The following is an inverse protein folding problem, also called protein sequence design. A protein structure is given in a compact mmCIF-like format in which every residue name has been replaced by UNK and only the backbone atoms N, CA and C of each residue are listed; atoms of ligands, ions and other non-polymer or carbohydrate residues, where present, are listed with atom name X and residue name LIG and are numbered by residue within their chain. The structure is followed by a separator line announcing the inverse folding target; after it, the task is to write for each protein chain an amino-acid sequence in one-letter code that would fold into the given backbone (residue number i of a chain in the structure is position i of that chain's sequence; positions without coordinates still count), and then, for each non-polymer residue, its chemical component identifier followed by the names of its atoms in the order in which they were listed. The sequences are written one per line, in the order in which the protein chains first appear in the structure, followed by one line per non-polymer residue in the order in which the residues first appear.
data_IF_039193050576
#
_entry.id   IF_039193050576
#
_cell.length_a   1.000
_cell.length_b   1.000
_cell.length_c   1.000
_cell.angle_alpha   90.00
_cell.angle_beta   90.00
_cell.angle_gamma   90.00
#
_symmetry.space_group_name_H-M   'P 1'
#
loop_
_entity.id
_entity.type
_entity.pdbx_description
1 polymer ?
#
# COMPACT_ATOMS: atom_id res chain seq x y z
N UNK A 1 13.64 -20.61 42.75
CA UNK A 1 15.78 -19.92 42.59
C UNK A 1 15.49 -19.72 41.03
N UNK A 2 16.39 -18.37 41.28
CA UNK A 2 17.49 -18.06 39.96
C UNK A 2 16.38 -17.68 38.45
N UNK A 3 15.46 -16.38 38.39
CA UNK A 3 16.49 -15.35 38.39
C UNK A 3 17.90 -15.23 37.82
N UNK A 4 17.49 -15.04 36.05
CA UNK A 4 17.94 -13.71 35.52
C UNK A 4 17.46 -12.72 34.38
N UNK A 5 17.20 -11.52 34.86
CA UNK A 5 16.78 -10.44 34.40
C UNK A 5 17.72 -9.77 33.24
N UNK A 6 17.83 -9.19 31.87
CA UNK A 6 18.09 -8.25 32.00
C UNK A 6 16.95 -7.21 31.07
N UNK A 7 16.38 -6.12 32.00
CA UNK A 7 15.76 -4.69 31.52
C UNK A 7 16.89 -4.29 30.65
N UNK A 8 16.32 -3.06 30.11
CA UNK A 8 17.06 -2.03 29.14
C UNK A 8 16.92 -2.26 27.61
N UNK A 9 15.73 -2.11 27.31
CA UNK A 9 15.45 -0.90 26.72
C UNK A 9 14.23 -0.62 26.54
N UNK A 10 13.53 1.02 27.25
CA UNK A 10 12.24 1.57 27.03
C UNK A 10 12.68 1.64 25.70
N UNK A 11 11.88 1.06 24.70
CA UNK A 11 11.56 1.52 23.02
C UNK A 11 10.61 2.30 23.18
N UNK A 12 10.94 3.56 22.86
CA UNK A 12 9.93 4.75 22.52
C UNK A 12 10.72 4.68 20.96
N UNK A 13 10.09 3.61 20.32
CA UNK A 13 10.08 3.75 18.72
C UNK A 13 8.65 3.65 18.55
N UNK A 14 8.24 4.57 17.64
CA UNK A 14 7.03 4.49 16.78
C UNK A 14 6.65 3.18 15.69
N UNK A 15 7.05 1.60 16.87
CA UNK A 15 6.51 0.74 16.48
C UNK A 15 5.06 0.03 16.77
N UNK A 16 4.36 0.73 16.28
CA UNK A 16 3.25 0.12 16.05
C UNK A 16 2.59 -1.21 16.75
N UNK A 17 2.74 -1.73 17.67
CA UNK A 17 2.47 -2.64 18.73
C UNK A 17 0.75 -2.31 18.83
N UNK A 18 0.34 -3.61 17.90
CA UNK A 18 -1.58 -3.11 17.97
C UNK A 18 -2.21 -3.34 19.24
N UNK A 19 -1.60 -3.61 20.75
CA UNK A 19 -2.40 -3.98 21.53
C UNK A 19 -1.50 -3.23 22.60
N UNK A 20 -0.64 -1.88 22.36
CA UNK A 20 0.09 -0.85 22.86
C UNK A 20 0.02 0.18 22.33
N UNK A 21 -0.78 0.75 21.74
CA UNK A 21 -0.69 2.34 21.72
C UNK A 21 -1.08 3.03 22.73
N UNK A 22 -0.01 3.93 23.23
CA UNK A 22 -0.14 4.73 24.30
C UNK A 22 -1.83 5.94 23.63
N UNK A 23 -2.33 6.01 24.31
CA UNK A 23 -3.83 6.93 24.00
C UNK A 23 -2.90 8.31 22.93
N UNK A 24 -2.49 8.18 22.21
CA UNK A 24 -1.98 9.17 21.46
C UNK A 24 -2.69 10.47 21.57
N UNK A 25 -2.27 11.19 22.39
CA UNK A 25 -2.45 12.45 23.02
C UNK A 25 -3.42 13.48 21.61
N UNK A 26 -4.52 13.29 21.24
CA UNK A 26 -4.88 13.69 20.12
C UNK A 26 -5.16 15.60 20.53
N UNK A 27 -3.99 16.15 19.67
CA UNK A 27 -4.06 17.32 20.14
C UNK A 27 -5.58 18.21 19.90
N UNK A 28 -6.21 18.33 20.78
CA UNK A 28 -6.95 19.15 20.72
C UNK A 28 -6.43 20.74 19.64
N UNK A 29 -7.59 20.43 18.83
CA UNK A 29 -7.39 22.07 17.93
C UNK A 29 -6.33 22.73 17.85
N UNK A 30 -5.80 21.66 16.44
CA UNK A 30 -4.66 22.96 15.72
C UNK A 30 -5.51 23.26 15.13
N UNK A 31 -5.46 24.34 14.42
CA UNK A 31 -5.68 25.42 13.20
C UNK A 31 -5.48 24.84 11.79
N UNK A 32 -6.52 25.19 10.95
CA UNK A 32 -7.13 24.63 9.50
C UNK A 32 -5.89 24.72 8.51
N UNK A 33 -4.86 25.04 8.67
CA UNK A 33 -4.05 24.97 7.72
C UNK A 33 -3.42 23.82 7.69
N UNK A 34 -3.71 23.33 6.42
CA UNK A 34 -2.67 21.85 6.00
C UNK A 34 -1.59 22.79 5.52
N UNK A 35 -0.13 22.66 5.56
CA UNK A 35 0.91 23.41 4.90
C UNK A 35 1.36 22.58 3.65
N UNK A 36 0.57 21.55 2.97
CA UNK A 36 0.57 21.35 1.18
C UNK A 36 -1.10 21.05 1.18
N UNK A 37 -0.97 21.51 -0.35
CA UNK A 37 -2.46 21.16 -0.25
C UNK A 37 -3.22 19.45 -0.78
N UNK A 38 -2.43 18.54 -0.63
CA UNK A 38 -2.50 17.44 -0.66
C UNK A 38 -1.42 16.33 0.25
N UNK A 39 -2.22 15.43 0.43
CA UNK A 39 -0.87 14.38 0.95
C UNK A 39 -1.17 13.11 0.91
N UNK A 40 0.16 12.32 1.04
CA UNK A 40 0.22 10.64 -0.05
C UNK A 40 0.42 9.88 1.63
N UNK A 41 -0.59 8.84 2.11
CA UNK A 41 -0.23 7.97 2.43
C UNK A 41 0.32 6.72 1.68
N UNK A 42 2.00 6.45 2.11
CA UNK A 42 2.65 5.50 1.28
C UNK A 42 2.86 3.83 1.92
N UNK A 43 2.44 2.87 1.50
CA UNK A 43 2.97 1.75 2.08
C UNK A 43 4.36 1.02 1.24
N UNK A 44 5.50 0.94 1.70
CA UNK A 44 6.29 0.51 1.08
C UNK A 44 6.99 -0.91 1.31
N UNK A 45 6.63 -2.19 0.78
CA UNK A 45 6.82 -3.26 1.38
C UNK A 45 8.04 -3.83 0.59
N UNK A 46 8.86 -4.78 1.49
CA UNK A 46 10.15 -4.81 1.58
C UNK A 46 10.30 -6.70 1.46
N UNK A 47 10.96 -7.44 1.15
CA UNK A 47 11.19 -8.83 1.45
C UNK A 47 12.82 -8.81 1.48
N UNK A 48 12.89 -10.57 1.98
CA UNK A 48 14.32 -10.48 2.57
C UNK A 48 15.17 -10.00 1.78
N UNK A 49 16.68 -10.17 2.09
CA UNK A 49 17.36 -9.29 1.52
C UNK A 49 16.99 -7.76 0.72
N UNK A 50 16.00 -7.13 1.28
CA UNK A 50 15.71 -5.94 -0.02
C UNK A 50 15.99 -4.47 0.76
N UNK A 51 16.92 -4.61 2.51
CA UNK A 51 16.69 -3.57 3.24
C UNK A 51 17.41 -2.26 2.66
N UNK A 52 18.66 -2.89 2.22
CA UNK A 52 19.47 -1.49 1.18
C UNK A 52 18.32 -0.69 0.13
N UNK A 53 17.79 -1.52 -0.77
CA UNK A 53 16.91 -0.81 -1.83
C UNK A 53 15.58 0.09 -1.06
N UNK A 54 15.14 -0.90 0.49
CA UNK A 54 14.13 -0.26 1.04
C UNK A 54 14.53 1.38 1.71
N UNK A 55 15.74 1.21 1.86
CA UNK A 55 16.08 2.46 2.34
C UNK A 55 16.02 3.48 1.63
N UNK A 56 16.94 3.17 0.31
CA UNK A 56 17.13 4.03 -0.89
C UNK A 56 15.66 4.43 -1.42
N UNK A 57 14.52 3.88 -1.02
CA UNK A 57 13.40 4.34 -1.80
C UNK A 57 12.57 4.83 -0.50
N UNK A 58 13.29 4.90 0.38
CA UNK A 58 12.44 5.57 1.48
C UNK A 58 12.67 6.83 1.39
N UNK A 59 14.42 7.13 0.99
CA UNK A 59 15.11 7.92 1.44
C UNK A 59 14.82 8.96 -0.45
N UNK A 60 14.20 8.37 -1.35
CA UNK A 60 14.05 9.28 -2.55
C UNK A 60 12.60 9.76 -2.86
N UNK A 61 11.97 8.63 -1.73
CA UNK A 61 10.21 9.29 -1.51
C UNK A 61 9.99 10.50 -0.51
N UNK A 62 11.06 10.70 0.53
CA UNK A 62 10.48 10.96 1.61
C UNK A 62 10.46 12.69 1.48
N UNK A 63 9.03 13.08 1.69
CA UNK A 63 8.85 14.54 2.05
C UNK A 63 7.70 14.82 3.36
N UNK A 64 7.83 15.65 4.22
CA UNK A 64 7.78 16.08 5.34
C UNK A 64 5.71 15.75 5.67
N UNK A 65 5.47 16.30 4.33
CA UNK A 65 4.00 16.39 4.10
C UNK A 65 3.19 14.87 3.88
N UNK A 66 4.16 14.03 3.97
CA UNK A 66 3.23 12.34 3.77
C UNK A 66 2.79 11.72 5.16
N UNK A 67 3.04 10.58 4.85
CA UNK A 67 2.96 9.10 5.66
C UNK A 67 3.68 8.16 5.07
N UNK A 68 4.35 7.39 5.56
CA UNK A 68 4.92 6.49 5.44
C UNK A 68 4.91 5.38 6.27
N UNK A 69 4.54 4.23 5.78
CA UNK A 69 4.49 3.16 6.70
C UNK A 69 5.01 2.09 5.76
N UNK A 70 6.68 1.12 6.61
CA UNK A 70 7.20 0.39 6.27
C UNK A 70 6.72 -0.95 6.81
N UNK A 71 7.06 -1.95 5.49
CA UNK A 71 6.58 -3.23 5.78
C UNK A 71 7.72 -4.29 5.25
N UNK A 72 8.36 -5.01 6.42
CA UNK A 72 9.67 -6.08 5.82
C UNK A 72 8.82 -7.03 6.09
N UNK A 73 9.00 -8.05 5.39
CA UNK A 73 8.23 -9.82 5.34
C UNK A 73 9.06 -10.27 6.71
N UNK A 74 7.84 -10.80 7.18
CA UNK A 74 8.10 -11.94 8.42
C UNK A 74 9.24 -12.53 8.07
N UNK A 75 9.76 -13.28 6.89
CA UNK A 75 10.93 -14.00 6.35
C UNK A 75 12.44 -13.05 6.57
N UNK A 76 12.43 -11.82 6.21
CA UNK A 76 13.40 -10.97 6.35
C UNK A 76 14.49 -11.33 7.75
N UNK A 77 15.32 -11.35 8.01
CA UNK A 77 15.88 -12.15 9.10
C UNK A 77 16.16 -11.15 10.10
N UNK A 78 15.87 -11.20 11.33
CA UNK A 78 16.20 -10.35 12.79
C UNK A 78 16.61 -9.05 12.70
N UNK A 79 17.88 -9.27 12.02
CA UNK A 79 19.26 -8.41 11.99
C UNK A 79 18.29 -7.48 10.73
N UNK A 80 18.20 -7.72 9.79
CA UNK A 80 17.32 -6.96 8.94
C UNK A 80 16.43 -6.17 9.42
N UNK A 81 15.14 -6.60 10.39
CA UNK A 81 14.11 -6.10 10.83
C UNK A 81 14.84 -4.50 12.12
N UNK A 82 16.11 -5.07 12.58
CA UNK A 82 16.61 -4.35 13.54
C UNK A 82 17.25 -3.27 12.80
N UNK A 83 18.04 -4.22 11.48
CA UNK A 83 18.81 -2.85 10.76
C UNK A 83 17.48 -1.54 10.29
N UNK A 84 16.55 -1.61 9.57
CA UNK A 84 15.38 -0.55 9.34
C UNK A 84 15.05 -0.03 10.24
N UNK A 85 15.34 -0.89 11.40
CA UNK A 85 14.31 -0.19 12.46
C UNK A 85 15.50 1.29 13.27
N UNK A 86 16.77 0.55 13.12
CA UNK A 86 17.76 1.58 13.91
C UNK A 86 17.79 2.57 12.51
N UNK A 87 17.91 2.58 11.14
CA UNK A 87 17.60 2.90 10.46
C UNK A 87 16.57 4.35 10.24
N UNK A 88 15.62 4.05 10.79
CA UNK A 88 14.11 5.25 10.81
C UNK A 88 14.90 5.53 12.16
N UNK A 89 14.89 4.90 13.40
CA UNK A 89 15.25 5.85 14.56
C UNK A 89 16.14 6.46 14.56
N UNK A 90 17.28 6.35 13.99
CA UNK A 90 18.64 7.31 14.30
C UNK A 90 19.08 8.23 12.96
N UNK A 91 17.47 8.82 12.43
CA UNK A 91 17.56 9.27 11.33
C UNK A 91 16.84 10.60 12.02
N UNK A 92 17.51 11.73 11.99
CA UNK A 92 17.02 13.23 12.87
C UNK A 92 15.54 13.58 11.77
N UNK A 93 16.00 13.64 10.44
CA UNK A 93 14.72 13.92 9.92
C UNK A 93 13.41 12.96 10.13
N UNK A 94 13.44 11.62 10.18
CA UNK A 94 12.71 11.21 10.88
C UNK A 94 11.67 11.35 12.00
N UNK A 95 12.51 11.68 12.95
CA UNK A 95 12.65 11.58 14.06
C UNK A 95 11.32 13.09 14.35
N UNK A 96 12.15 14.09 13.83
CA UNK A 96 11.20 15.64 13.67
C UNK A 96 10.19 15.55 13.42
N UNK A 97 10.07 14.60 11.95
CA UNK A 97 8.80 14.21 11.18
C UNK A 97 7.40 13.61 11.91
N UNK A 98 8.48 12.86 12.72
CA UNK A 98 7.17 11.26 12.86
C UNK A 98 6.74 10.86 12.03
N UNK A 99 6.55 11.22 10.21
CA UNK A 99 5.75 10.39 9.82
C UNK A 99 6.67 9.31 9.05
N UNK A 100 7.35 8.79 9.43
CA UNK A 100 7.72 7.26 9.24
C UNK A 100 7.74 6.21 10.14
N UNK A 101 6.72 5.11 9.67
CA UNK A 101 6.47 3.78 10.71
C UNK A 101 7.24 2.85 10.59
N UNK A 102 7.06 2.15 11.23
CA UNK A 102 7.46 0.80 10.67
C UNK A 102 6.32 -0.58 11.48
N UNK A 103 5.69 -1.53 10.82
CA UNK A 103 4.88 -2.22 10.83
C UNK A 103 5.52 -3.48 12.25
N UNK A 104 5.19 -3.47 13.24
CA UNK A 104 6.02 -4.39 14.58
C UNK A 104 5.53 -5.30 14.79
N UNK A 105 4.85 -5.94 13.71
CA UNK A 105 4.55 -7.63 13.92
C UNK A 105 4.24 -7.78 12.24
N UNK A 106 5.56 -7.94 11.67
CA UNK A 106 5.35 -8.34 9.95
C UNK A 106 4.54 -9.42 9.66
N UNK A 107 4.04 -8.94 8.27
CA UNK A 107 2.79 -9.83 7.77
C UNK A 107 3.52 -11.06 6.99
N UNK A 108 3.60 -12.23 7.10
CA UNK A 108 3.97 -13.13 6.35
C UNK A 108 3.27 -12.71 5.03
N UNK A 109 4.13 -12.93 3.73
CA UNK A 109 3.70 -12.68 1.90
C UNK A 109 3.86 -13.58 1.27
N UNK A 110 2.93 -14.50 0.95
CA UNK A 110 2.85 -15.13 -0.52
C UNK A 110 2.57 -14.55 -1.97
N UNK A 111 3.28 -14.63 -2.50
CA UNK A 111 3.29 -13.71 -4.16
C UNK A 111 1.85 -13.70 -4.73
N UNK A 112 1.35 -15.26 -5.13
CA UNK A 112 0.43 -15.33 -5.78
C UNK A 112 -0.85 -15.54 -5.09
N UNK A 113 -0.30 -15.62 -3.69
CA UNK A 113 -2.00 -15.86 -2.45
C UNK A 113 -2.44 -14.87 -1.87
N UNK A 114 -3.52 -15.01 -1.41
CA UNK A 114 -4.17 -13.53 -0.60
C UNK A 114 -3.78 -13.01 0.53
N UNK A 115 -2.23 -13.32 0.83
CA UNK A 115 -1.59 -13.07 2.10
C UNK A 115 -0.87 -11.76 1.74
N UNK A 116 -0.76 -11.53 0.61
CA UNK A 116 -0.12 -10.50 -0.02
C UNK A 116 -1.10 -9.29 -0.07
N UNK A 117 -2.57 -9.43 -0.52
CA UNK A 117 -3.84 -8.44 -0.35
C UNK A 117 -4.43 -8.42 1.03
N UNK A 118 -4.32 -8.98 1.73
CA UNK A 118 -4.07 -8.94 3.36
C UNK A 118 -3.22 -8.29 3.88
N UNK A 119 -2.11 -8.17 3.63
CA UNK A 119 -0.87 -6.96 4.17
C UNK A 119 -0.77 -5.88 3.61
N UNK A 120 -1.95 -5.44 2.67
CA UNK A 120 -2.08 -4.11 2.08
C UNK A 120 -3.23 -3.86 2.97
N UNK A 121 -4.08 -4.42 3.01
CA UNK A 121 -5.35 -4.26 3.73
C UNK A 121 -5.32 -3.89 5.23
N UNK A 122 -4.19 -4.53 5.91
CA UNK A 122 -3.63 -4.41 7.10
C UNK A 122 -3.13 -2.92 7.27
N UNK A 123 -2.25 -2.76 6.52
CA UNK A 123 -1.55 -1.38 5.78
C UNK A 123 -2.49 -0.41 6.01
N UNK A 124 -3.67 -0.60 5.28
CA UNK A 124 -4.02 0.59 4.95
C UNK A 124 -4.92 0.82 5.88
N UNK A 125 -5.28 -0.17 7.11
CA UNK A 125 -6.16 -0.33 7.91
C UNK A 125 -5.73 0.80 9.27
N UNK A 126 -3.93 0.64 9.55
CA UNK A 126 -3.04 1.11 10.23
C UNK A 126 -3.22 2.73 9.75
N UNK A 127 -2.79 3.21 8.67
CA UNK A 127 -2.97 4.53 8.09
C UNK A 127 -4.01 4.81 8.22
N UNK A 128 -5.27 4.37 8.14
CA UNK A 128 -6.47 5.05 8.28
C UNK A 128 -6.46 5.38 10.30
N UNK A 129 -5.63 4.45 11.12
CA UNK A 129 -6.13 4.66 12.40
C UNK A 129 -5.15 5.46 12.86
N UNK A 130 -3.95 5.70 12.32
CA UNK A 130 -2.68 6.74 12.69
C UNK A 130 -2.99 8.17 12.60
N UNK A 131 -3.42 8.23 10.81
CA UNK A 131 -3.63 10.12 10.46
C UNK A 131 -4.86 10.06 9.59
N UNK A 132 -5.88 10.99 10.24
CA UNK A 132 -7.36 11.22 9.46
C UNK A 132 -7.45 12.42 8.39
N UNK A 133 -6.26 12.63 7.98
CA UNK A 133 -5.60 13.98 6.96
C UNK A 133 -5.06 13.09 5.39
N UNK A 134 -4.67 12.29 5.44
CA UNK A 134 -4.41 11.91 4.10
C UNK A 134 -4.95 12.00 3.09
N UNK A 135 -4.41 12.20 1.68
CA UNK A 135 -5.66 12.42 0.36
C UNK A 135 -5.71 11.17 -0.46
N UNK A 136 -4.53 10.19 -0.59
CA UNK A 136 -4.35 8.98 -1.34
C UNK A 136 -3.45 8.19 -0.65
N UNK A 137 -4.33 7.04 -0.94
CA UNK A 137 -3.06 5.27 -0.18
C UNK A 137 -2.42 5.30 -1.65
N UNK A 138 -0.89 5.19 -1.58
CA UNK A 138 -0.01 4.79 -2.57
C UNK A 138 1.00 3.43 -2.18
N UNK A 139 0.50 2.02 -2.34
CA UNK A 139 1.66 0.93 -2.68
C UNK A 139 2.79 1.05 -3.30
N UNK A 140 3.88 0.57 -2.74
CA UNK A 140 5.14 0.47 -3.92
C UNK A 140 5.92 -0.73 -2.57
N UNK A 141 6.61 -1.40 -3.37
CA UNK A 141 7.39 -2.52 -3.02
C UNK A 141 8.82 -1.61 -3.03
N UNK A 142 10.04 -1.92 -2.16
CA UNK A 142 11.54 -1.93 -2.52
C UNK A 142 12.18 -2.00 -3.90
N UNK A 143 11.47 -2.67 -5.03
CA UNK A 143 12.07 -2.39 -6.14
C UNK A 143 11.06 -1.76 -7.67
N UNK A 144 10.12 -0.70 -6.63
CA UNK A 144 9.70 0.35 -7.17
C UNK A 144 10.58 1.39 -7.10
N UNK A 145 10.69 2.50 -7.87
CA UNK A 145 11.08 4.03 -7.43
C UNK A 145 10.77 5.16 -8.40
N UNK A 146 11.15 6.30 -7.58
CA UNK A 146 10.41 7.49 -8.08
C UNK A 146 11.18 8.20 -9.29
N UNK A 147 10.10 8.56 -10.16
CA UNK A 147 10.77 9.12 -11.42
C UNK A 147 10.53 10.87 -11.29
N UNK A 148 9.77 11.03 -10.09
CA UNK A 148 9.03 12.63 -10.28
C UNK A 148 9.72 12.73 -8.45
N UNK A 149 9.66 14.26 -8.38
CA UNK A 149 9.81 14.29 -6.66
C UNK A 149 8.88 14.68 -6.33
N UNK A 150 8.76 14.41 -4.89
CA UNK A 150 7.47 14.58 -4.13
C UNK A 150 6.55 15.99 -4.49
N UNK A 151 7.51 17.39 -4.35
CA UNK A 151 7.05 18.36 -4.92
C UNK A 151 6.40 18.49 -6.14
N UNK A 152 7.07 17.52 -7.13
CA UNK A 152 6.33 17.74 -8.33
C UNK A 152 5.00 16.95 -8.07
N UNK A 153 5.11 15.70 -7.61
CA UNK A 153 3.80 14.88 -7.34
C UNK A 153 2.74 15.67 -6.35
N UNK A 154 2.59 16.18 -5.37
CA UNK A 154 2.01 17.13 -4.87
C UNK A 154 1.47 17.88 -6.04
N UNK A 155 2.37 18.98 -6.69
CA UNK A 155 2.26 20.11 -7.43
C UNK A 155 0.79 19.07 -8.40
N UNK A 156 0.96 17.96 -9.30
CA UNK A 156 -0.04 17.28 -9.82
C UNK A 156 -1.10 16.86 -9.56
N UNK A 157 -0.80 16.61 -8.28
CA UNK A 157 -2.33 15.94 -7.66
C UNK A 157 -3.16 17.45 -6.93
N UNK A 158 -2.89 18.22 -6.63
CA UNK A 158 -3.32 19.86 -5.81
C UNK A 158 -4.48 19.99 -6.64
N UNK A 159 -4.51 19.61 -8.19
CA UNK A 159 -5.62 20.29 -8.81
C UNK A 159 -6.86 19.16 -9.04
N UNK A 160 -6.17 18.31 -8.74
CA UNK A 160 -7.15 16.93 -8.77
C UNK A 160 -8.80 16.40 -8.08
N UNK A 161 -9.33 16.21 -8.42
CA UNK A 161 -10.58 16.00 -7.16
C UNK A 161 -10.21 14.73 -6.51
N UNK A 162 -10.25 14.67 -5.03
CA UNK A 162 -9.67 13.71 -4.36
C UNK A 162 -10.38 12.57 -4.33
N UNK A 163 -11.60 12.20 -4.97
CA UNK A 163 -12.17 11.11 -4.97
C UNK A 163 -11.98 10.19 -5.78
N UNK A 164 -10.43 10.52 -6.75
CA UNK A 164 -9.93 9.69 -7.99
C UNK A 164 -9.56 8.83 -7.42
N UNK A 165 -9.59 7.63 -8.42
CA UNK A 165 -8.66 5.98 -7.69
C UNK A 165 -7.89 6.19 -9.24
N UNK A 166 -6.44 5.75 -9.16
CA UNK A 166 -6.04 5.38 -10.09
C UNK A 166 -5.93 3.96 -10.19
N UNK A 167 -6.28 3.21 -10.64
CA UNK A 167 -6.80 1.70 -11.08
C UNK A 167 -7.19 1.20 -11.87
N UNK A 168 -5.77 0.14 -12.51
CA UNK A 168 -6.03 0.06 -14.05
C UNK A 168 -6.77 -1.31 -13.89
N UNK A 169 -7.86 -1.49 -14.78
CA UNK A 169 -8.76 -2.58 -14.63
C UNK A 169 -9.29 -2.67 -16.17
N UNK A 170 -9.55 -4.63 -15.86
CA UNK A 170 -9.86 -4.84 -17.04
C UNK A 170 -11.16 -6.21 -17.16
N UNK A 171 -12.28 -6.18 -17.53
CA UNK A 171 -13.57 -7.10 -17.42
C UNK A 171 -13.32 -8.17 -18.43
N UNK A 172 -11.93 -7.82 -19.46
CA UNK A 172 -11.89 -8.84 -20.52
C UNK A 172 -10.84 -9.88 -19.81
N UNK A 173 -11.00 -11.22 -18.91
CA UNK A 173 -9.88 -11.75 -18.06
C UNK A 173 -9.48 -12.63 -19.09
N UNK A 174 -10.46 -13.30 -20.25
CA UNK A 174 -9.54 -14.14 -21.14
C UNK A 174 -9.15 -15.97 -19.94
N UNK A 175 -7.98 -15.84 -20.88
CA UNK A 175 -7.30 -17.26 -19.74
C UNK A 175 -7.42 -17.03 -18.20
N UNK A 176 -7.09 -15.80 -17.48
CA UNK A 176 -7.18 -15.41 -16.45
C UNK A 176 -8.41 -15.35 -15.24
N UNK A 177 -9.51 -16.30 -16.23
CA UNK A 177 -10.53 -16.68 -15.89
C UNK A 177 -10.53 -18.00 -15.67
N UNK A 178 -9.78 -18.78 -16.10
CA UNK A 178 -9.55 -20.25 -15.44
C UNK A 178 -8.32 -21.12 -15.00
N UNK A 179 -7.58 -20.00 -14.68
CA UNK A 179 -6.50 -20.09 -14.64
C UNK A 179 -6.05 -19.17 -12.70
N UNK A 180 -6.77 -18.31 -12.74
CA UNK A 180 -6.80 -17.00 -11.41
C UNK A 180 -8.27 -17.53 -11.00
N UNK A 181 -9.74 -17.24 -11.61
CA UNK A 181 -10.91 -17.05 -10.78
C UNK A 181 -11.74 -18.76 -10.54
N UNK A 182 -11.44 -19.50 -11.06
CA UNK A 182 -11.54 -20.85 -11.02
C UNK A 182 -11.31 -21.63 -10.35
N UNK A 183 -9.82 -21.66 -10.36
CA UNK A 183 -8.92 -22.52 -9.09
C UNK A 183 -9.49 -22.30 -7.87
N UNK A 184 -9.53 -23.63 -6.98
CA UNK A 184 -9.10 -23.31 -5.38
C UNK A 184 -8.14 -23.49 -5.13
N UNK A 185 -7.52 -22.27 -4.17
CA UNK A 185 -6.20 -22.39 -4.06
C UNK A 185 -5.80 -22.31 -2.19
N UNK A 186 -4.85 -23.26 -1.59
CA UNK A 186 -4.68 -22.86 -0.14
C UNK A 186 -3.23 -22.17 -0.06
N UNK A 187 -3.27 -21.13 0.62
CA UNK A 187 -2.04 -19.98 0.82
C UNK A 187 -1.32 -20.98 2.27
N UNK A 188 -0.20 -21.40 2.21
CA UNK A 188 0.40 -22.16 3.41
C UNK A 188 0.50 -20.61 4.63
N UNK A 189 0.75 -19.46 3.87
CA UNK A 189 1.14 -18.15 4.64
C UNK A 189 0.37 -18.07 5.57
N UNK A 190 -1.36 -18.52 5.51
CA UNK A 190 -1.99 -18.24 6.58
C UNK A 190 -2.31 -19.27 7.41
N UNK A 191 -1.55 -20.22 7.42
CA UNK A 191 -1.56 -21.08 8.66
C UNK A 191 -0.14 -22.16 9.10
N UNK A 192 0.88 -21.79 8.28
CA UNK A 192 1.84 -22.93 8.47
C UNK A 192 3.35 -21.43 8.73
N UNK A 193 4.22 -21.65 9.71
CA UNK A 193 5.41 -21.02 9.77
C UNK A 193 6.54 -21.07 8.55
N UNK A 194 6.54 -21.96 7.85
CA UNK A 194 7.23 -22.47 6.43
C UNK A 194 6.71 -22.16 5.34
N UNK A 195 7.18 -20.86 4.88
CA UNK A 195 6.90 -20.11 3.95
C UNK A 195 7.21 -20.98 2.44
N UNK A 196 5.66 -21.31 1.69
CA UNK A 196 5.74 -22.11 0.34
C UNK A 196 5.37 -21.28 -0.51
N UNK A 197 5.07 -21.96 -1.56
CA UNK A 197 3.59 -21.40 -2.94
C UNK A 197 2.69 -22.02 -2.65
N UNK A 198 1.52 -21.21 -3.31
CA UNK A 198 -0.16 -21.37 -3.06
C UNK A 198 -0.21 -23.01 -3.59
N UNK A 199 -1.15 -23.42 -3.04
CA UNK A 199 -0.97 -25.26 -3.62
C UNK A 199 -2.50 -25.45 -3.94
N UNK A 200 -2.42 -26.33 -4.77
CA UNK A 200 -3.64 -26.12 -6.03
C UNK A 200 -4.42 -27.40 -5.41
N UNK A 201 -5.36 -27.52 -5.20
CA UNK A 201 -6.79 -28.16 -4.78
C UNK A 201 -7.00 -28.34 -6.16
N UNK A 202 -7.28 -29.65 -6.29
CA UNK A 202 -8.03 -30.66 -7.66
C UNK A 202 -9.15 -30.38 -8.64
N UNK A 203 -10.12 -29.93 -7.34
CA UNK A 203 -11.92 -29.54 -7.64
C UNK A 203 -11.24 -27.35 -8.00
N UNK A 204 -12.41 -27.43 -8.93
CA UNK A 204 -12.12 -26.05 -9.66
C UNK A 204 -13.27 -25.45 -8.57
N UNK A 205 -14.04 -24.59 -8.74
CA UNK A 205 -15.33 -23.78 -8.26
C UNK A 205 -15.85 -22.98 -9.53
N UNK A 206 -17.22 -22.81 -9.63
CA UNK A 206 -17.63 -21.92 -10.76
C UNK A 206 -17.36 -20.31 -10.32
N UNK A 207 -17.49 -19.65 -11.55
CA UNK A 207 -17.01 -18.32 -11.32
C UNK A 207 -18.53 -17.30 -10.65
N UNK A 208 -18.49 -16.23 -10.01
CA UNK A 208 -19.53 -15.72 -9.20
C UNK A 208 -20.33 -14.97 -10.31
N UNK A 209 -21.76 -15.20 -9.90
CA UNK A 209 -22.87 -14.75 -10.65
C UNK A 209 -23.28 -12.65 -10.02
N UNK A 210 -23.62 -13.08 -8.95
CA UNK A 210 -23.31 -11.34 -7.90
C UNK A 210 -22.42 -10.51 -8.25
N UNK A 211 -21.57 -10.33 -8.87
CA UNK A 211 -20.77 -9.73 -9.55
C UNK A 211 -19.82 -9.75 -10.80
N UNK A 212 -19.24 -8.63 -11.38
CA UNK A 212 -18.40 -8.92 -12.31
C UNK A 212 -17.08 -9.11 -11.78
N UNK A 213 -16.41 -9.98 -12.25
CA UNK A 213 -14.40 -9.90 -11.96
C UNK A 213 -13.69 -8.63 -13.44
N UNK A 214 -13.21 -8.14 -12.83
CA UNK A 214 -11.98 -7.37 -13.10
C UNK A 214 -11.17 -7.45 -12.78
N UNK A 215 -9.86 -7.49 -13.75
CA UNK A 215 -8.27 -7.63 -13.07
C UNK A 215 -7.81 -6.40 -13.67
N UNK A 216 -6.44 -6.19 -12.81
CA UNK A 216 -5.83 -5.24 -13.66
C UNK A 216 -3.90 -5.33 -12.77
N UNK A 217 -3.52 -3.98 -12.41
CA UNK A 217 -2.46 -4.20 -11.74
C UNK A 217 -2.50 -4.08 -10.74
N UNK A 218 -1.17 -5.02 -9.18
CA UNK A 218 -1.53 -4.67 -8.36
C UNK A 218 -1.03 -3.43 -7.60
N UNK A 219 -0.77 -2.42 -8.18
CA UNK A 219 -0.23 -1.04 -8.12
C UNK A 219 -1.50 -0.22 -8.05
N UNK A 220 -1.48 0.85 -6.92
CA UNK A 220 -3.00 1.41 -7.09
C UNK A 220 -2.34 3.08 -6.45
N UNK A 221 -3.57 3.58 -6.98
CA UNK A 221 -3.32 5.05 -6.20
C UNK A 221 -5.04 5.39 -5.73
N UNK A 222 -5.16 5.15 -4.46
CA UNK A 222 -6.70 4.61 -4.15
C UNK A 222 -7.09 6.40 -3.21
N UNK A 223 -8.24 6.64 -3.38
CA UNK A 223 -8.42 8.02 -2.55
C UNK A 223 -8.60 7.34 -1.42
N UNK A 224 -8.29 8.18 0.08
CA UNK A 224 -9.31 8.08 1.18
C UNK A 224 -10.49 7.41 1.20
N UNK A 225 -11.08 8.18 0.87
CA UNK A 225 -12.61 7.39 0.93
C UNK A 225 -13.00 6.03 0.69
N UNK A 226 -12.12 6.16 -0.80
CA UNK A 226 -12.36 4.36 -1.39
C UNK A 226 -11.49 3.44 0.10
N UNK A 227 -10.66 3.79 0.26
CA UNK A 227 -9.55 3.03 1.45
C UNK A 227 -10.53 2.72 2.43
N UNK A 228 -10.96 3.99 3.33
CA UNK A 228 -12.40 3.58 4.08
C UNK A 228 -13.65 2.54 3.52
N UNK A 229 -13.85 3.11 2.32
CA UNK A 229 -15.07 1.78 1.90
C UNK A 229 -14.57 0.38 2.11
N UNK A 230 -12.97 0.29 1.89
CA UNK A 230 -12.86 -1.34 1.28
C UNK A 230 -12.66 -1.86 2.97
N UNK A 231 -12.22 -0.99 4.04
CA UNK A 231 -12.09 -1.37 5.66
C UNK A 231 -12.84 -0.91 6.46
N UNK A 232 -13.43 -0.44 6.42
CA UNK A 232 -14.57 -0.16 7.37
C UNK A 232 -16.08 0.19 6.47
N UNK A 233 -16.28 0.23 4.87
CA UNK A 233 -17.19 0.35 4.90
C UNK A 233 -18.54 -0.54 5.25
N UNK A 234 -19.92 -0.17 5.39
CA UNK A 234 -21.16 -0.83 6.13
C UNK A 234 -21.60 -1.64 4.92
N UNK A 235 -21.54 -1.32 3.55
CA UNK A 235 -22.24 -2.26 2.31
C UNK A 235 -21.02 -3.82 2.50
N UNK A 236 -21.74 -4.83 2.51
CA UNK A 236 -21.25 -5.80 2.49
C UNK A 236 -20.86 -6.41 0.96
N UNK A 237 -20.47 -5.44 0.04
CA UNK A 237 -19.66 -5.69 -1.43
C UNK A 237 -17.85 -6.01 -0.89
N UNK A 238 -17.01 -5.04 -0.27
CA UNK A 238 -15.99 -5.43 -0.21
C UNK A 238 -16.04 -6.82 0.88
N UNK A 239 -16.72 -7.05 2.12
CA UNK A 239 -16.34 -8.20 2.88
C UNK A 239 -16.79 -9.07 2.12
N UNK A 240 -17.84 -9.29 1.42
CA UNK A 240 -18.23 -10.60 0.01
C UNK A 240 -17.07 -11.01 -1.06
N UNK A 241 -16.03 -9.68 -1.22
CA UNK A 241 -14.95 -9.89 -1.90
C UNK A 241 -14.02 -10.52 -1.91
N UNK A 242 -13.66 -10.55 -0.18
CA UNK A 242 -12.82 -11.00 0.15
C UNK A 242 -12.78 -12.51 0.80
N UNK A 243 -13.68 -12.61 1.13
CA UNK A 243 -13.94 -13.84 1.06
C UNK A 243 -14.31 -14.95 -0.43
N UNK A 244 -14.16 -14.25 -1.76
CA UNK A 244 -14.10 -14.95 -2.82
C UNK A 244 -12.70 -14.65 -2.84
N UNK A 245 -11.52 -13.56 -2.92
CA UNK A 245 -10.53 -13.26 -3.11
C UNK A 245 -9.78 -14.10 -1.99
N UNK A 246 -10.11 -14.97 -1.16
CA UNK A 246 -8.96 -16.06 -0.72
C UNK A 246 -8.76 -17.25 -1.74
N UNK A 247 -9.54 -17.11 -2.45
CA UNK A 247 -9.05 -18.11 -3.43
C UNK A 247 -9.05 -17.94 -4.89
N UNK A 248 -8.40 -16.70 -4.85
CA UNK A 248 -7.94 -15.99 -6.51
C UNK A 248 -6.58 -16.00 -6.58
N UNK A 249 -5.85 -16.56 -7.43
CA UNK A 249 -4.49 -16.54 -7.90
C UNK A 249 -4.03 -14.95 -8.24
N UNK A 250 -2.87 -14.47 -7.60
CA UNK A 250 -3.00 -13.22 -7.38
C UNK A 250 -3.71 -12.22 -6.99
N UNK A 251 -4.71 -12.22 -6.14
CA UNK A 251 -5.58 -11.51 -5.44
C UNK A 251 -5.12 -10.00 -5.53
N UNK A 252 -4.42 -9.43 -5.31
CA UNK A 252 -4.03 -7.85 -5.18
C UNK A 252 -4.69 -7.61 -6.70
N UNK A 253 -4.15 -8.06 -7.89
CA UNK A 253 -3.89 -8.02 -9.25
C UNK A 253 -6.00 -7.95 -9.56
N UNK A 254 -6.53 -8.10 -8.42
CA UNK A 254 -8.24 -8.00 -9.16
C UNK A 254 -9.43 -7.67 -7.97
N UNK A 255 -9.21 -7.96 -6.34
CA UNK A 255 -9.54 -6.93 -5.27
C UNK A 255 -10.36 -5.86 -5.55
N UNK A 256 -9.33 -4.66 -5.56
CA UNK A 256 -9.67 -3.11 -5.41
C UNK A 256 -10.30 -2.98 -6.99
N UNK A 257 -9.74 -3.38 -8.18
CA UNK A 257 -10.64 -3.54 -9.68
C UNK A 257 -12.11 -3.92 -9.05
N UNK A 258 -12.20 -5.24 -8.80
CA UNK A 258 -13.97 -5.30 -8.31
C UNK A 258 -14.04 -5.12 -7.81
N UNK A 259 -14.21 -4.66 -6.48
CA UNK A 259 -15.10 -4.02 -5.47
C UNK A 259 -14.90 -2.45 -5.85
N UNK A 260 -14.28 -1.99 -6.83
CA UNK A 260 -14.03 -0.74 -7.44
C UNK A 260 -15.65 -0.40 -8.67
N UNK A 261 -15.39 -1.32 -9.68
CA UNK A 261 -16.28 -1.56 -10.69
C UNK A 261 -17.22 -1.98 -9.89
N UNK A 262 -17.61 -2.60 -9.29
CA UNK A 262 -19.44 -3.11 -8.97
C UNK A 262 -19.77 -2.24 -7.70
N UNK A 263 -18.86 -1.26 -7.19
CA UNK A 263 -19.62 -0.32 -6.26
C UNK A 263 -20.53 0.78 -6.58
N UNK A 264 -21.49 1.12 -7.03
CA UNK A 264 -22.53 2.19 -6.85
C UNK A 264 -21.80 3.62 -7.00
N UNK A 265 -21.51 4.01 -5.69
CA UNK A 265 -20.81 4.98 -5.56
C UNK A 265 -19.16 5.19 -5.88
N UNK A 266 -18.61 4.60 -6.39
CA UNK A 266 -17.36 4.39 -6.62
C UNK A 266 -16.70 4.13 -8.22
N UNK A 267 -17.37 3.00 -8.76
CA UNK A 267 -17.34 3.02 -10.57
C UNK A 267 -17.11 4.24 -11.03
N UNK A 268 -17.51 5.41 -11.02
CA UNK A 268 -17.22 6.77 -11.89
C UNK A 268 -16.03 7.27 -11.22
N UNK A 269 -15.11 6.99 -10.22
CA UNK A 269 -14.35 7.50 -9.61
C UNK A 269 -13.51 7.06 -10.00
N UNK A 270 -12.71 5.99 -11.02
CA UNK A 270 -12.28 5.14 -12.08
C UNK A 270 -11.22 6.12 -12.89
N UNK A 271 -10.10 6.08 -12.74
CA UNK A 271 -8.98 6.51 -13.95
C UNK A 271 -8.29 5.02 -14.38
N UNK A 272 -8.66 4.77 -15.19
CA UNK A 272 -7.91 2.97 -16.00
C UNK A 272 -6.03 3.30 -16.03
N UNK A 273 -5.65 3.64 -14.64
CA UNK A 273 -4.15 3.51 -15.03
C UNK A 273 -3.68 3.46 -13.86
N UNK A 274 -2.75 2.89 -13.77
CA UNK A 274 -1.89 2.19 -12.59
C UNK A 274 -0.79 3.57 -12.20
N UNK A 275 -0.11 4.17 -12.88
CA UNK A 275 0.43 5.53 -12.59
C UNK A 275 2.29 4.81 -12.66
N UNK A 276 2.75 3.50 -13.02
CA UNK A 276 3.57 2.77 -12.96
C UNK A 276 4.21 2.54 -15.15
N UNK A 277 5.36 2.84 -15.00
CA UNK A 277 6.13 2.58 -16.14
C UNK A 277 6.60 1.15 -15.58
N UNK A 278 5.96 0.28 -16.97
CA UNK A 278 5.98 -1.31 -16.49
C UNK A 278 6.36 -1.88 -17.39
N UNK A 279 7.98 -2.58 -17.92
CA UNK A 279 7.78 -3.52 -19.20
C UNK A 279 7.97 -4.84 -19.05
N UNK A 280 7.14 -5.37 -19.79
CA UNK A 280 6.99 -6.76 -19.86
C UNK A 280 7.56 -7.49 -21.02
N UNK A 281 8.36 -8.80 -20.86
CA UNK A 281 8.73 -10.03 -22.10
C UNK A 281 7.78 -10.08 -22.96
N UNK A 282 7.58 -10.48 -24.37
CA UNK A 282 6.64 -11.04 -25.36
C UNK A 282 6.88 -12.35 -25.18
N UNK A 283 5.78 -13.35 -25.13
CA UNK A 283 4.95 -13.45 -24.44
C UNK A 283 5.35 -13.12 -22.73
N UNK A 284 4.27 -12.19 -21.61
CA UNK A 284 4.81 -11.74 -20.94
C UNK A 284 5.00 -12.80 -19.23
N UNK A 285 5.74 -13.09 -18.92
CA UNK A 285 6.70 -13.77 -17.90
C UNK A 285 6.27 -13.26 -16.64
N UNK A 286 5.71 -13.70 -15.40
CA UNK A 286 5.49 -13.68 -14.13
C UNK A 286 5.82 -12.73 -13.34
N UNK A 287 6.83 -12.38 -13.66
CA UNK A 287 7.47 -11.15 -13.64
C UNK A 287 8.04 -9.85 -14.82
N UNK A 288 7.56 -8.36 -14.57
CA UNK A 288 8.61 -7.96 -15.41
C UNK A 288 9.97 -7.81 -15.71
N UNK A 289 10.17 -7.12 -16.69
CA UNK A 289 11.50 -6.62 -16.52
C UNK A 289 12.54 -6.24 -16.00
N UNK A 290 13.65 -6.75 -15.57
CA UNK A 290 14.22 -5.94 -14.85
C UNK A 290 14.76 -4.26 -15.68
N UNK A 291 14.65 -3.13 -15.48
CA UNK A 291 14.81 -2.13 -16.04
C UNK A 291 16.13 -1.60 -16.03
N UNK A 292 17.01 -0.99 -16.96
CA UNK A 292 18.46 -0.64 -16.89
C UNK A 292 18.64 0.86 -17.76
N UNK A 293 19.62 1.15 -17.96
CA UNK A 293 20.64 2.13 -18.51
C UNK A 293 19.66 2.59 -19.69
N UNK A 294 19.42 1.79 -20.57
CA UNK A 294 18.51 1.42 -22.01
C UNK A 294 17.29 1.97 -21.69
N UNK A 295 16.95 1.76 -20.58
CA UNK A 295 15.75 1.97 -20.88
C UNK A 295 14.68 3.35 -20.26
N UNK A 296 15.69 4.48 -19.96
CA UNK A 296 15.78 5.49 -19.00
C UNK A 296 15.03 6.65 -19.86
N UNK A 297 15.63 6.57 -21.41
CA UNK A 297 14.56 7.58 -21.90
C UNK A 297 13.49 6.98 -22.02
N UNK A 298 12.84 6.18 -22.21
CA UNK A 298 11.20 5.44 -22.11
C UNK A 298 10.72 5.98 -20.85
N UNK A 299 11.39 5.51 -19.68
CA UNK A 299 11.14 6.14 -18.54
C UNK A 299 10.68 7.32 -18.40
N UNK A 300 11.38 8.53 -19.03
CA UNK A 300 11.27 9.80 -18.78
C UNK A 300 9.91 9.83 -19.78
N UNK A 301 10.02 9.40 -20.92
CA UNK A 301 9.04 10.07 -22.40
C UNK A 301 7.99 9.23 -21.76
N UNK A 302 7.45 8.22 -20.72
CA UNK A 302 6.21 7.69 -20.08
C UNK A 302 5.54 8.39 -19.64
N UNK A 303 5.82 9.77 -18.97
CA UNK A 303 5.12 11.11 -18.10
C UNK A 303 4.67 9.97 -16.59
N UNK A 304 4.84 8.95 -16.63
CA UNK A 304 4.48 8.05 -15.42
C UNK A 304 5.69 8.45 -13.88
N UNK A 305 5.15 8.69 -12.92
CA UNK A 305 5.40 8.65 -11.58
C UNK A 305 6.68 7.79 -10.92
N UNK A 306 6.45 6.74 -11.31
CA UNK A 306 6.75 5.68 -10.48
C UNK A 306 7.19 4.32 -11.76
N UNK A 307 8.66 3.92 -11.58
CA UNK A 307 8.73 2.98 -12.20
C UNK A 307 9.11 1.39 -11.75
N UNK A 308 9.00 0.36 -12.74
CA UNK A 308 9.30 -0.89 -12.15
C UNK A 308 9.69 -1.90 -13.13
N UNK A 309 10.30 -2.76 -12.90
CA UNK A 309 11.29 -3.55 -11.59
C UNK A 309 13.14 -3.34 -11.78
N UNK A 310 13.43 -2.68 -10.47
CA UNK A 310 15.03 -2.28 -10.62
C UNK A 310 15.84 -3.41 -9.79
N UNK A 311 16.74 -3.67 -10.55
CA UNK A 311 17.61 -4.74 -9.62
C UNK A 311 18.60 -3.71 -8.58
N UNK A 312 18.84 -4.21 -7.28
CA UNK A 312 19.46 -3.80 -6.32
C UNK A 312 20.99 -2.99 -7.36
N UNK A 313 21.63 -1.94 -7.04
CA UNK A 313 22.63 -1.10 -7.04
C UNK A 313 22.77 -1.23 -8.87
N UNK A 314 21.70 -1.18 -9.59
CA UNK A 314 21.51 -0.28 -10.69
C UNK A 314 22.35 0.75 -11.34
N UNK A 315 22.79 1.01 -11.83
CA UNK A 315 23.35 2.29 -12.54
C UNK A 315 21.98 3.23 -13.30
N UNK A 316 21.24 2.84 -13.57
CA UNK A 316 20.18 3.61 -13.92
C UNK A 316 19.19 4.54 -12.75
N UNK A 317 19.73 3.67 -11.45
CA UNK A 317 18.85 4.29 -10.39
C UNK A 317 19.92 5.74 -9.97
N UNK A 318 21.22 5.37 -9.82
CA UNK A 318 21.84 6.65 -9.66
C UNK A 318 21.67 7.76 -11.29
N UNK A 319 21.16 7.33 -12.22
CA UNK A 319 21.00 8.05 -13.50
C UNK A 319 19.48 8.87 -13.17
N UNK A 320 18.42 8.16 -12.58
CA UNK A 320 17.18 8.86 -11.80
C UNK A 320 17.81 9.54 -10.72
N UNK A 321 18.24 9.21 -9.86
CA UNK A 321 18.78 10.50 -8.81
C UNK A 321 19.31 11.86 -8.76
N UNK A 322 20.39 11.87 -10.27
CA UNK A 322 20.97 12.71 -10.42
C UNK A 322 20.64 13.65 -11.32
N UNK A 323 19.30 12.95 -12.26
CA UNK A 323 18.60 13.97 -13.43
C UNK A 323 17.31 13.64 -13.01
N UNK A 324 16.32 13.27 -12.56
CA UNK A 324 15.22 13.39 -12.46
C UNK A 324 14.75 14.08 -10.88
N UNK A 325 15.51 13.24 -9.52
CA UNK A 325 15.31 13.67 -8.33
C UNK A 325 16.04 14.45 -7.60
N UNK A 326 17.27 15.04 -8.47
CA UNK A 326 18.32 15.92 -7.93
C UNK A 326 18.77 15.32 -6.74
N UNK A 327 18.93 13.94 -6.44
CA UNK A 327 19.14 13.64 -5.13
C UNK A 327 20.58 12.78 -4.95
N UNK A 328 21.45 13.00 -3.96
CA UNK A 328 22.88 12.50 -3.88
C UNK A 328 22.43 11.31 -3.14
N UNK A 329 24.15 9.85 -3.34
CA UNK A 329 24.24 8.81 -2.57
C UNK A 329 23.80 8.97 -1.25
N UNK A 330 22.61 8.50 -0.35
CA UNK A 330 22.08 8.97 0.82
C UNK A 330 21.83 9.81 1.36
N UNK A 331 21.61 10.96 0.03
CA UNK A 331 20.54 12.22 1.07
C UNK A 331 19.16 11.85 0.96
N UNK A 332 18.27 12.98 0.79
CA UNK A 332 16.60 12.94 0.40
C UNK A 332 16.78 13.50 -0.95
N UNK A 333 15.54 13.26 -1.64
CA UNK A 333 15.70 14.05 -2.81
C UNK A 333 14.95 15.31 -2.86
N UNK A 334 15.08 16.44 -3.56
CA UNK A 334 15.13 17.76 -3.68
C UNK A 334 13.69 17.72 -3.24
N UNK A 335 13.05 19.08 -2.45
CA UNK A 335 12.16 19.94 -2.22
C UNK A 335 12.49 20.89 -1.58
N UNK A 336 11.44 21.52 -1.99
CA UNK A 336 11.08 23.09 -0.53
C UNK A 336 11.15 23.21 0.93
N UNK A 337 10.72 21.85 1.30
CA UNK A 337 11.00 21.76 2.65
C UNK A 337 12.49 21.55 2.96
N UNK A 338 13.42 21.71 2.23
CA UNK A 338 15.00 21.70 2.73
C UNK A 338 15.87 22.54 1.88
N UNK A 339 15.46 23.82 1.35
CA UNK A 339 15.95 24.28 0.33
C UNK A 339 16.44 25.77 1.28
N UNK A 340 17.57 25.49 2.18
CA UNK A 340 18.82 26.24 2.59
C UNK A 340 20.18 25.55 2.20
N UNK A 341 21.00 26.03 0.86
CA UNK A 341 22.09 25.80 0.83
C UNK A 341 22.99 26.60 0.50
N UNK A 342 23.77 27.06 0.56
CA UNK A 342 24.45 28.42 -0.60
C UNK A 342 25.44 27.87 -1.26
N UNK A 343 25.20 28.26 -2.66
CA UNK A 343 26.16 28.12 -3.26
C UNK A 343 25.86 26.63 -3.89
N UNK A 344 25.66 26.59 -5.34
CA UNK A 344 25.74 25.81 -6.61
C UNK A 344 25.61 23.93 -6.14
N UNK A 345 25.28 23.41 -4.83
CA UNK A 345 24.76 22.01 -4.71
C UNK A 345 24.20 21.96 -3.28
N UNK A 346 22.92 22.11 -3.39
CA UNK A 346 21.68 21.97 -2.41
C UNK A 346 21.63 20.71 -2.52
N UNK A 347 22.43 20.52 -1.11
CA UNK A 347 22.17 18.73 -0.24
C UNK A 347 20.94 18.60 1.10
N UNK A 348 19.68 17.67 1.18
CA UNK A 348 18.51 17.68 1.48
C UNK A 348 18.94 16.46 2.98
N UNK A 349 19.83 16.99 4.11
CA UNK A 349 20.07 16.62 4.97
C UNK A 349 19.38 16.46 6.22
N UNK A 350 18.61 17.61 6.36
CA UNK A 350 18.05 18.45 7.65
C UNK A 350 16.74 18.90 7.44
N UNK A 351 15.84 18.49 8.13
CA UNK A 351 14.41 19.45 8.19
C UNK A 351 14.69 20.78 8.63
N UNK A 352 14.22 22.05 7.52
CA UNK A 352 13.83 23.21 8.02
C UNK A 352 12.65 24.20 8.28
N UNK A 353 12.64 24.02 9.46
CA UNK A 353 11.30 24.81 9.49
C UNK A 353 10.86 26.01 8.68
N UNK A 354 12.22 26.86 8.05
CA UNK A 354 11.51 27.87 7.35
C UNK A 354 11.29 27.88 5.84
N UNK A 355 11.45 26.34 5.06
CA UNK A 355 11.14 25.44 4.44
C UNK A 355 9.26 24.92 4.45
N UNK A 356 8.78 24.44 5.49
CA UNK A 356 7.86 23.93 5.86
C UNK A 356 6.43 24.38 5.06
N UNK A 357 6.12 23.72 4.40
CA UNK A 357 4.90 23.92 3.77
C UNK A 357 5.31 25.09 2.09
N UNK A 358 6.57 24.40 1.73
CA UNK A 358 7.40 25.57 0.39
C UNK A 358 7.22 24.03 -0.60
N UNK A 359 6.69 24.44 -1.43
CA UNK A 359 6.80 23.21 -3.04
C UNK A 359 7.81 24.08 -3.52
N UNK A 360 8.51 23.08 -4.60
CA UNK A 360 9.31 23.43 -5.55
C UNK A 360 9.23 23.33 -6.53
N UNK A 361 8.48 23.02 -7.54
CA UNK A 361 7.79 21.77 -8.40
C UNK A 361 8.95 22.09 -9.58
N UNK A 362 9.54 20.73 -9.82
CA UNK A 362 10.06 20.67 -11.40
C UNK A 362 9.76 20.27 -12.89
N UNK A 363 10.74 19.87 -13.06
CA UNK A 363 9.71 19.60 -14.62
C UNK A 363 9.05 18.40 -14.92
N UNK A 364 9.37 17.26 -13.64
CA UNK A 364 8.62 16.45 -13.06
C UNK A 364 6.62 16.94 -12.82
N UNK A 365 6.53 17.57 -12.67
CA UNK A 365 4.99 18.39 -12.29
C UNK A 365 4.64 18.52 -13.76
N UNK A 366 4.92 19.03 -14.68
CA UNK A 366 4.46 19.37 -15.28
C UNK A 366 4.17 17.69 -17.14
N UNK A 367 5.10 16.71 -16.83
CA UNK A 367 5.39 15.99 -17.26
C UNK A 367 4.20 14.69 -16.94
N UNK A 368 4.22 14.74 -15.64
CA UNK A 368 2.78 13.79 -15.00
C UNK A 368 1.70 13.92 -15.29
N UNK A 369 1.48 14.84 -15.16
CA UNK A 369 -0.06 15.90 -16.07
C UNK A 369 0.11 15.62 -17.43
N UNK A 370 -0.31 14.00 -17.98
CA UNK A 370 -0.65 14.27 -18.96
C UNK A 370 -1.98 14.20 -18.91
N UNK A 371 -2.63 15.43 -20.04
CA UNK A 371 -3.67 15.94 -20.45
C UNK A 371 -4.77 14.82 -20.66
N UNK A 372 -4.36 14.31 -21.23
CA UNK A 372 -5.24 13.00 -21.79
C UNK A 372 -6.21 12.22 -20.49
N UNK A 373 -5.17 12.05 -19.38
CA UNK A 373 -5.66 11.42 -18.30
C UNK A 373 -6.46 12.34 -17.18
N UNK A 374 -5.92 13.39 -17.10
CA UNK A 374 -6.56 14.49 -16.46
C UNK A 374 -8.14 14.73 -17.04
N UNK A 375 -7.98 14.74 -18.28
CA UNK A 375 -9.63 15.15 -19.42
C UNK A 375 -10.04 14.08 -19.19
N UNK A 376 -9.84 13.12 -19.05
CA UNK A 376 -10.64 11.91 -19.04
C UNK A 376 -11.49 11.79 -17.73
N UNK A 377 -10.81 12.02 -16.49
CA UNK A 377 -10.94 12.26 -15.11
C UNK A 377 -11.97 13.52 -15.34
N UNK A 378 -11.82 14.38 -15.57
CA UNK A 378 -12.51 15.48 -15.77
C UNK A 378 -13.60 15.82 -16.47
N UNK A 379 -13.67 14.63 -17.54
CA UNK A 379 -15.01 14.67 -18.50
C UNK A 379 -16.08 13.99 -17.87
N UNK A 380 -15.30 12.59 -16.79
CA UNK A 380 -15.99 11.90 -16.29
C UNK A 380 -17.22 12.60 -15.38
N UNK A 381 -16.29 13.66 -14.37
CA UNK A 381 -16.91 14.29 -13.52
C UNK A 381 -17.96 14.97 -13.48
N UNK A 382 -17.64 15.56 -15.08
CA UNK A 382 -18.68 16.45 -15.41
C UNK A 382 -20.07 15.68 -15.84
N UNK A 383 -19.99 14.89 -16.62
CA UNK A 383 -20.98 13.33 -16.90
C UNK A 383 -21.89 13.45 -15.48
N UNK A 384 -21.16 12.98 -14.04
CA UNK A 384 -21.67 12.24 -12.64
C UNK A 384 -22.46 13.80 -12.40
N UNK A 385 -21.76 14.35 -11.89
CA UNK A 385 -22.55 15.66 -11.70
C UNK A 385 -23.99 16.45 -12.40
N UNK A 386 -23.93 16.59 -13.79
CA UNK A 386 -25.26 16.39 -14.52
C UNK A 386 -26.01 15.52 -14.50
N UNK A 387 -26.21 14.70 -13.42
CA UNK A 387 -27.35 13.53 -13.39
C UNK A 387 -28.08 13.18 -11.70
N UNK A 388 -27.19 14.21 -11.35
CA UNK A 388 -27.65 14.69 -9.82
C UNK A 388 -27.71 15.85 -9.15
N UNK A 389 -29.03 16.15 -8.82
CA UNK A 389 -29.71 17.74 -8.27
C UNK A 389 -29.45 16.94 -6.82
N UNK A 390 -28.63 18.02 -6.24
CA UNK A 390 -28.30 17.83 -4.73
C UNK A 390 -29.50 17.59 -3.87
N UNK A 391 -29.39 16.77 -2.88
CA UNK A 391 -29.34 16.78 -1.34
C UNK A 391 -27.95 16.52 -0.79
N UNK A 392 -28.12 17.90 -0.12
CA UNK A 392 -27.71 18.63 1.44
C UNK A 392 -28.35 17.56 2.22
N UNK A 393 -27.34 16.31 3.19
CA UNK A 393 -28.18 15.93 4.60
C UNK A 393 -26.40 15.66 5.38
N UNK A 394 -26.76 16.49 6.19
CA UNK A 394 -25.59 16.78 7.25
C UNK A 394 -25.67 15.27 8.04
N UNK A 395 -24.52 14.74 8.09
CA UNK A 395 -24.23 13.53 8.66
C UNK A 395 -23.83 13.87 10.46
N UNK A 396 -24.95 13.64 11.03
CA UNK A 396 -24.82 12.87 12.75
C UNK A 396 -24.42 12.34 12.51
N UNK A 397 -23.35 11.59 12.87
CA UNK A 397 -22.88 10.54 13.72
C UNK A 397 -23.12 9.88 14.61
N UNK A 398 -24.55 9.23 14.76
CA UNK A 398 -24.07 8.12 16.44
C UNK A 398 -23.22 7.16 16.04
N UNK A 399 -22.07 6.85 16.58
CA UNK A 399 -21.72 6.00 17.14
C UNK A 399 -22.16 4.98 17.97
N UNK A 400 -22.23 3.76 16.95
CA UNK A 400 -22.90 2.44 17.58
C UNK A 400 -21.73 1.52 16.61
N UNK A 401 -20.48 0.67 17.58
CA UNK A 401 -19.97 0.00 16.87
C UNK A 401 -20.59 -1.24 16.38
N UNK A 402 -20.82 -1.62 14.64
CA UNK A 402 -20.19 -2.79 14.06
C UNK A 402 -19.22 -2.95 13.41
N UNK A 403 -18.28 -3.01 13.69
CA UNK A 403 -16.49 -3.01 13.24
C UNK A 403 -16.46 -4.26 13.60
N UNK A 404 -16.81 -5.60 14.10
CA UNK A 404 -15.97 -6.64 14.71
C UNK A 404 -15.71 -7.66 13.66
N UNK A 405 -15.63 -7.87 11.93
CA UNK A 405 -15.35 -8.64 11.07
C UNK A 405 -14.48 -8.45 10.10
N UNK A 406 -13.91 -7.11 9.98
CA UNK A 406 -12.54 -6.88 9.42
C UNK A 406 -11.75 -6.74 10.26
N UNK A 407 -11.62 -6.36 11.57
CA UNK A 407 -11.17 -6.47 12.58
C UNK A 407 -11.04 -8.08 13.08
N UNK A 408 -11.97 -9.19 13.10
CA UNK A 408 -11.86 -10.42 13.37
C UNK A 408 -11.05 -11.23 11.59
N UNK A 409 -10.78 -10.56 10.77
CA UNK A 409 -10.02 -10.88 9.26
C UNK A 409 -8.62 -10.88 10.08
N UNK A 410 -8.31 -8.77 9.96
CA UNK A 410 -6.94 -8.69 10.49
C UNK A 410 -6.87 -9.65 11.86
N UNK A 411 -7.88 -9.95 12.60
CA UNK A 411 -7.35 -10.70 14.01
C UNK A 411 -6.97 -12.07 13.62
N UNK A 412 -7.40 -12.68 12.83
CA UNK A 412 -7.72 -14.11 12.42
C UNK A 412 -6.06 -14.63 11.82
N UNK A 413 -5.67 -13.42 11.17
CA UNK A 413 -4.43 -12.85 10.40
C UNK A 413 -3.58 -13.17 11.83
N UNK A 414 -3.37 -11.76 12.39
CA UNK A 414 -2.54 -12.12 13.92
C UNK A 414 -2.19 -13.02 14.67
N UNK A 415 -3.32 -13.52 14.90
CA UNK A 415 -3.66 -14.52 15.83
C UNK A 415 -3.18 -15.89 15.30
N UNK A 416 -3.03 -16.43 14.40
CA UNK A 416 -2.49 -17.47 13.81
C UNK A 416 -1.12 -17.47 13.49
N UNK A 417 -0.23 -16.36 13.47
CA UNK A 417 0.91 -16.12 13.77
C UNK A 417 1.70 -16.56 14.94
N UNK A 418 0.42 -16.99 15.83
CA UNK A 418 0.87 -17.69 17.17
C UNK A 418 0.49 -19.03 17.09
N UNK A 419 1.30 -20.37 16.93
CA UNK A 419 1.11 -21.79 16.66
C UNK A 419 0.46 -22.53 17.87
N UNK A 420 0.20 -21.72 19.48
CA UNK A 420 -0.51 -22.78 20.46
C UNK A 420 -2.27 -22.65 20.28
N UNK A 421 -2.81 -21.77 20.00
CA UNK A 421 -4.38 -21.82 19.85
C UNK A 421 -5.03 -23.27 19.10
N UNK A 422 -4.48 -23.90 18.31
CA UNK A 422 -4.82 -24.93 18.09
C UNK A 422 -4.73 -26.50 18.12
N UNK A 423 -4.14 -26.50 19.05
CA UNK A 423 -4.10 -28.26 20.00
C UNK A 423 -5.49 -28.01 20.72
N UNK A 424 -5.78 -27.52 21.49
CA UNK A 424 -7.50 -27.38 21.64
C UNK A 424 -8.43 -28.91 21.27
N UNK A 425 -8.43 -29.37 20.39
CA UNK A 425 -9.23 -30.20 19.69
C UNK A 425 -9.05 -31.58 19.78
N UNK A 426 -8.06 -31.69 20.22
CA UNK A 426 -7.59 -33.90 20.31
C UNK A 426 -8.60 -33.96 21.62
N UNK A 427 -9.38 -33.84 21.67
CA UNK A 427 -10.03 -34.91 22.75
C UNK A 427 -10.22 -36.11 22.19
N UNK A 428 -10.13 -37.22 22.81
CA UNK A 428 -9.82 -38.74 22.27
C UNK A 428 -11.58 -39.08 22.67
N UNK A 429 -12.23 -39.29 21.23
CA UNK A 429 -13.40 -40.25 21.36
C UNK A 429 -13.34 -41.54 20.47
N UNK A 430 -13.13 -42.89 20.59
CA UNK A 430 -13.08 -43.94 19.74
C UNK A 430 -14.55 -44.19 18.87
N UNK A 431 -14.87 -43.90 17.42
CA UNK A 431 -15.69 -44.53 16.43
C UNK A 431 -15.60 -43.96 15.32
N UNK A 432 -15.42 -44.71 14.27
CA UNK A 432 -15.18 -44.94 12.73
C UNK A 432 -16.26 -43.81 12.45
N UNK A 433 -15.70 -42.43 11.67
CA UNK A 433 -16.30 -41.70 10.95
C UNK A 433 -15.82 -40.72 10.08
N UNK A 434 -14.89 -40.29 9.28
CA UNK A 434 -14.34 -39.36 8.73
C UNK A 434 -15.32 -38.28 8.18
N UNK A 435 -15.07 -36.54 9.76
CA UNK A 435 -15.62 -35.75 9.52
C UNK A 435 -15.30 -35.05 8.76
N UNK A 436 -15.45 -34.40 7.39
CA UNK A 436 -15.25 -33.54 7.03
C UNK A 436 -15.34 -31.94 7.70
N UNK A 437 -14.07 -31.30 7.62
CA UNK A 437 -14.40 -30.02 8.45
C UNK A 437 -15.02 -28.84 7.68
N UNK A 438 -16.26 -28.74 6.97
CA UNK A 438 -16.50 -27.61 6.50
C UNK A 438 -17.32 -26.57 7.04
N UNK A 439 -16.72 -25.20 7.29
CA UNK A 439 -16.79 -24.48 8.18
C UNK A 439 -18.15 -23.52 7.20
N UNK A 440 -19.32 -24.04 7.53
CA UNK A 440 -20.24 -23.72 7.19
C UNK A 440 -20.68 -21.82 7.80
N UNK A 441 -20.51 -20.92 7.40
CA UNK A 441 -20.59 -19.52 7.57
C UNK A 441 -22.29 -19.34 7.38
N UNK A 442 -23.20 -19.47 8.26
CA UNK A 442 -24.16 -18.78 8.21
C UNK A 442 -24.78 -17.70 7.87
N UNK A 443 -25.04 -17.32 7.50
CA UNK A 443 -25.68 -15.69 6.91
C UNK A 443 -25.87 -15.30 7.86
#
# INVERSE_FOLDING_TARGET
MLYTSTYLTSFDINILNPSSIPALTIPKSINTTTPYPVSFAYLISASKGDIAKLKRTIQALYHPGNLYLLHLELEAAEDEHREIARFVRDNRVFQTAGNVLIVGKPNRVTYRGPTMLATTLHAMSMLLRIDSKWDWFINLSASDYPLVTQDDLISAFSVLPRNLNFIQHTSRLGWKMNKRGKPIVIDPGLYSSNKSEIWWVIKQRTLPTAFKLYTGSAWTVLSRSFAEYCIIGWENLPRTLLLYYTNFVSSPEGYFQTVICNSKDYKNTTVNHDLHYITWDTPPKQHPRLLGPRDYRKMVLSSRPFARKFKHNNAVLDKIDRELLKRRPNHFSHGGWCSKGDGKHQTCSSLNNDGFGVLRPGAGARRSCTDDDMEEARKRDAMGRKKEGTPVYGLHVRHEIQNMEVILWIWFLEKKTSADTMLGCLGKNSSNTTQFCQIHVVL
#
